data_IF_766885727984
#
_entry.id   IF_766885727984
#
_cell.length_a   1.000
_cell.length_b   1.000
_cell.length_c   1.000
_cell.angle_alpha   90.00
_cell.angle_beta   90.00
_cell.angle_gamma   90.00
#
_symmetry.space_group_name_H-M   'P 1'
#
loop_
_entity.id
_entity.type
_entity.pdbx_description
1 polymer ?
#
# COMPACT_ATOMS: atom_id res chain seq x y z
N UNK A 1 -4.93 -28.05 23.16
CA UNK A 1 -3.95 -26.55 22.85
C UNK A 1 -4.95 -25.83 22.39
N UNK A 2 -5.24 -24.82 23.12
CA UNK A 2 -5.75 -24.20 21.82
C UNK A 2 -4.54 -23.37 21.23
N UNK A 3 -4.40 -23.05 19.75
CA UNK A 3 -4.16 -22.46 19.52
C UNK A 3 -4.13 -20.75 19.05
N UNK A 4 -3.58 -19.62 19.70
CA UNK A 4 -3.58 -18.78 20.12
C UNK A 4 -4.57 -18.47 18.08
N UNK A 5 -6.07 -17.19 18.70
CA UNK A 5 -6.28 -16.65 17.23
C UNK A 5 -5.47 -16.17 16.40
N UNK A 6 -5.65 -15.93 15.07
CA UNK A 6 -4.81 -15.67 14.52
C UNK A 6 -4.54 -13.98 14.56
N UNK A 7 -3.05 -13.00 14.69
CA UNK A 7 -3.29 -11.64 14.41
C UNK A 7 -3.49 -11.09 13.65
N UNK A 8 -4.59 -11.58 13.13
CA UNK A 8 -5.28 -10.89 11.56
C UNK A 8 -5.45 -9.65 11.66
N UNK A 9 -5.60 -8.73 12.77
CA UNK A 9 -5.42 -7.35 13.16
C UNK A 9 -4.30 -6.99 12.59
N UNK A 10 -3.40 -6.91 13.01
CA UNK A 10 -1.57 -6.66 12.77
C UNK A 10 -1.62 -6.98 10.89
N UNK A 11 -1.73 -8.13 11.19
CA UNK A 11 -1.57 -8.32 9.21
C UNK A 11 -2.45 -7.35 8.33
N UNK A 12 -3.47 -7.39 8.94
CA UNK A 12 -4.34 -6.27 8.01
C UNK A 12 -3.80 -4.70 8.33
N UNK A 13 -3.46 -4.27 9.36
CA UNK A 13 -2.73 -3.35 9.46
C UNK A 13 -1.23 -2.97 8.67
N UNK A 14 -0.57 -3.81 8.60
CA UNK A 14 0.59 -3.84 7.99
C UNK A 14 0.60 -3.87 6.53
N UNK A 15 -0.49 -4.78 5.87
CA UNK A 15 -0.64 -4.95 4.73
C UNK A 15 -1.45 -3.31 4.11
N UNK A 16 -2.60 -2.78 4.85
CA UNK A 16 -2.08 -0.85 4.63
C UNK A 16 -1.18 -0.27 4.72
N UNK A 17 -0.20 -0.16 5.58
CA UNK A 17 0.75 0.28 6.01
C UNK A 17 1.98 0.46 4.69
N UNK A 18 1.74 -1.13 4.13
CA UNK A 18 2.71 -1.15 3.11
C UNK A 18 1.98 -0.91 1.65
N UNK A 19 1.14 -1.07 1.39
CA UNK A 19 -0.11 -0.43 0.36
C UNK A 19 0.53 1.36 0.66
N UNK A 20 0.40 1.38 1.29
CA UNK A 20 0.49 3.33 1.50
C UNK A 20 2.32 3.95 1.25
N UNK A 21 2.69 3.00 1.64
CA UNK A 21 4.49 3.41 1.38
C UNK A 21 4.67 3.19 0.07
N UNK A 22 4.11 2.19 -0.38
CA UNK A 22 4.53 2.21 -2.07
C UNK A 22 4.17 3.34 -3.15
N UNK A 23 2.93 3.46 -2.86
CA UNK A 23 2.20 4.41 -3.15
C UNK A 23 3.10 5.62 -2.54
N UNK A 24 3.57 6.43 -1.78
CA UNK A 24 3.59 7.35 -1.47
C UNK A 24 5.49 7.40 -1.77
N UNK A 25 6.11 6.34 -2.33
CA UNK A 25 7.29 6.31 -2.85
C UNK A 25 7.38 6.43 -4.21
N UNK A 26 6.33 6.47 -4.59
CA UNK A 26 5.88 6.57 -6.20
C UNK A 26 5.81 8.09 -6.31
N UNK A 27 4.98 8.44 -5.31
CA UNK A 27 4.59 10.27 -5.14
C UNK A 27 6.31 10.75 -5.17
N UNK A 28 7.05 10.66 -4.59
CA UNK A 28 8.26 11.10 -3.68
C UNK A 28 8.90 10.99 -5.22
N UNK A 29 9.06 9.80 -5.98
CA UNK A 29 9.87 10.03 -7.28
C UNK A 29 9.29 10.69 -8.04
N UNK A 30 7.74 11.09 -8.14
CA UNK A 30 8.01 12.16 -9.27
C UNK A 30 7.79 13.53 -8.24
N UNK A 31 8.72 13.54 -7.59
CA UNK A 31 9.00 14.87 -6.76
C UNK A 31 7.63 15.52 -6.25
N UNK A 32 6.46 15.01 -5.70
CA UNK A 32 5.43 15.27 -5.87
C UNK A 32 4.92 15.31 -4.25
N UNK A 33 4.02 15.83 -3.29
CA UNK A 33 4.48 15.88 -2.01
C UNK A 33 2.55 15.19 -1.77
N UNK A 34 2.88 14.30 -0.37
CA UNK A 34 1.64 12.94 -0.47
C UNK A 34 1.10 14.25 0.92
N UNK A 35 0.10 14.06 1.39
CA UNK A 35 -0.84 14.46 2.43
C UNK A 35 -0.89 13.41 3.75
N UNK A 36 -0.78 13.92 4.89
CA UNK A 36 -0.62 13.57 6.01
C UNK A 36 -1.90 12.41 6.61
N UNK A 37 -2.17 11.57 5.19
CA UNK A 37 -3.23 11.29 5.61
C UNK A 37 -3.30 9.21 5.77
N UNK A 38 -3.73 8.63 6.72
CA UNK A 38 -3.52 6.75 5.77
C UNK A 38 -5.06 6.31 5.19
N UNK A 39 -5.70 7.29 4.36
CA UNK A 39 -6.55 6.88 3.48
C UNK A 39 -6.17 6.90 2.39
N UNK A 40 -6.17 5.35 1.62
CA UNK A 40 -5.44 4.74 0.55
C UNK A 40 -5.87 5.98 -0.46
N UNK A 41 -7.65 6.18 -0.56
CA UNK A 41 -8.22 6.94 -1.83
C UNK A 41 -6.94 8.21 -1.57
N UNK A 42 -7.34 9.32 -1.05
CA UNK A 42 -6.60 10.13 -1.24
C UNK A 42 -5.43 9.89 -1.98
N UNK A 43 -4.45 9.12 -1.36
CA UNK A 43 -3.18 9.31 -1.88
C UNK A 43 -3.31 8.54 -3.65
N UNK A 44 -4.13 7.27 -3.76
CA UNK A 44 -3.95 7.12 -5.08
C UNK A 44 -4.99 8.13 -6.05
N UNK A 45 -6.07 8.92 -5.56
CA UNK A 45 -6.41 10.43 -5.98
C UNK A 45 -4.85 11.15 -7.00
N UNK A 46 -3.83 11.37 -6.01
CA UNK A 46 -2.87 12.39 -6.20
C UNK A 46 -1.96 11.04 -7.23
N UNK A 47 -1.82 9.81 -7.28
CA UNK A 47 -1.28 9.11 -8.13
C UNK A 47 -2.10 9.27 -9.39
N UNK A 48 -2.94 8.92 -9.45
CA UNK A 48 -3.60 8.79 -10.62
C UNK A 48 -3.73 10.34 -11.73
N UNK A 49 -3.09 11.34 -10.84
CA UNK A 49 -2.68 12.68 -11.39
C UNK A 49 -1.16 12.52 -12.18
N UNK A 50 -0.36 11.62 -11.43
CA UNK A 50 0.36 11.62 -11.78
C UNK A 50 0.32 11.02 -13.36
N UNK A 51 -0.09 9.58 -12.86
CA UNK A 51 0.17 8.80 -13.90
C UNK A 51 -1.38 7.73 -14.09
N UNK A 52 -2.02 8.25 -15.22
CA UNK A 52 -3.51 7.75 -15.24
C UNK A 52 -3.76 6.45 -14.61
N UNK A 53 -3.03 5.50 -15.17
CA UNK A 53 -3.02 4.09 -15.22
C UNK A 53 -3.10 3.49 -13.90
N UNK A 54 -2.77 4.84 -13.10
CA UNK A 54 -3.22 3.86 -11.45
C UNK A 54 -4.48 3.47 -11.14
N UNK A 55 -5.21 4.22 -11.56
CA UNK A 55 -7.04 3.49 -12.12
C UNK A 55 -7.13 2.19 -12.05
N UNK A 56 -6.44 1.82 -12.47
CA UNK A 56 -5.89 0.27 -12.73
C UNK A 56 -6.43 -0.17 -10.36
N UNK A 57 -5.32 0.34 -9.91
CA UNK A 57 -5.54 -0.13 -8.75
C UNK A 57 -6.25 0.31 -7.61
N UNK A 58 -7.85 0.70 -8.22
CA UNK A 58 -8.96 1.70 -7.99
C UNK A 58 -9.77 0.80 -8.27
N UNK A 59 -9.67 0.12 -9.18
CA UNK A 59 -10.51 -1.38 -10.11
C UNK A 59 -10.35 -2.25 -9.10
N UNK A 60 -9.18 -2.26 -8.82
CA UNK A 60 -8.84 -3.67 -8.01
C UNK A 60 -9.53 -3.65 -6.26
N UNK A 61 -10.09 -1.91 -6.10
CA UNK A 61 -10.88 -2.29 -4.56
C UNK A 61 -9.68 -1.53 -3.83
N UNK A 62 -8.32 -1.19 -3.70
CA UNK A 62 -7.34 -0.79 -2.89
C UNK A 62 -7.70 -0.17 -1.74
N UNK A 63 -8.58 0.53 -1.56
CA UNK A 63 -9.12 1.59 -1.03
C UNK A 63 -9.90 0.74 0.07
N UNK A 64 -10.21 -0.20 -0.32
CA UNK A 64 -10.45 -1.18 1.26
C UNK A 64 -10.09 -1.18 2.44
N UNK A 65 -8.01 -1.20 2.06
CA UNK A 65 -7.21 -1.51 3.01
C UNK A 65 -7.29 -0.12 4.16
N UNK A 66 -8.30 0.68 3.55
CA UNK A 66 -8.13 2.05 4.63
C UNK A 66 -8.69 2.01 5.77
N UNK A 67 -9.70 1.22 6.13
CA UNK A 67 -10.22 0.68 7.02
C UNK A 67 -9.62 0.15 7.79
N UNK A 68 -8.30 -0.88 7.55
CA UNK A 68 -6.40 -0.79 8.47
C UNK A 68 -5.76 -0.03 8.85
N UNK A 69 -6.09 1.47 9.14
CA UNK A 69 -5.39 2.16 9.13
C UNK A 69 -4.47 2.79 10.04
N UNK A 70 -5.60 1.99 11.35
CA UNK A 70 -5.13 2.37 12.74
C UNK A 70 -5.63 1.17 13.09
N UNK A 71 -4.62 0.72 14.09
CA UNK A 71 -5.25 -0.79 15.65
C UNK A 71 -5.83 0.17 15.93
N UNK A 72 -6.71 -0.71 16.44
CA UNK A 72 -7.62 -0.70 17.49
C UNK A 72 -6.92 -1.17 18.87
N UNK A 73 -6.89 -0.44 19.58
CA UNK A 73 -6.13 -0.63 20.55
C UNK A 73 -6.86 -0.59 22.06
N UNK A 74 -7.48 -1.22 22.39
CA UNK A 74 -8.21 -1.72 23.04
C UNK A 74 -9.41 -0.85 23.80
N UNK A 75 -10.79 -1.26 23.24
CA UNK A 75 -11.81 -0.16 23.87
C UNK A 75 -13.17 -0.83 22.72
N UNK A 76 -13.95 -2.09 23.99
CA UNK A 76 -15.41 -2.13 23.37
C UNK A 76 -15.83 -2.77 22.08
N UNK A 77 -15.40 -2.71 20.89
CA UNK A 77 -15.72 -3.28 19.44
C UNK A 77 -13.82 -3.44 19.28
N UNK A 78 -13.93 -5.03 19.42
CA UNK A 78 -13.00 -5.27 19.14
C UNK A 78 -12.46 -5.96 17.42
N UNK A 79 -13.00 -4.91 16.50
CA UNK A 79 -13.00 -5.60 15.23
C UNK A 79 -12.01 -6.14 14.58
N UNK A 80 -11.71 -7.94 15.16
CA UNK A 80 -10.83 -8.49 14.25
C UNK A 80 -11.04 -9.19 12.92
N UNK A 81 -10.56 -8.62 11.93
CA UNK A 81 -10.70 -9.19 10.68
C UNK A 81 -10.79 -10.67 10.94
N UNK A 82 -11.54 -11.21 9.86
CA UNK A 82 -11.61 -12.84 9.62
C UNK A 82 -10.41 -13.34 8.54
N UNK A 83 -10.18 -14.42 8.96
CA UNK A 83 -9.33 -14.98 7.90
C UNK A 83 -9.21 -14.35 6.63
N UNK A 84 -10.25 -14.55 5.88
CA UNK A 84 -10.52 -13.89 4.68
C UNK A 84 -10.34 -12.47 4.20
N UNK A 85 -10.76 -11.85 5.16
CA UNK A 85 -10.37 -10.36 4.88
C UNK A 85 -9.05 -10.04 5.09
N UNK A 86 -8.02 -11.27 5.91
CA UNK A 86 -6.56 -10.71 5.65
C UNK A 86 -6.28 -11.39 4.49
N UNK A 87 -6.52 -12.51 3.99
CA UNK A 87 -6.59 -12.94 2.13
C UNK A 87 -6.04 -11.81 1.48
N UNK A 88 -7.59 -11.15 1.18
CA UNK A 88 -8.05 -10.03 0.90
C UNK A 88 -6.87 -8.92 1.21
N UNK A 89 -7.02 -8.52 2.20
CA UNK A 89 -5.84 -7.50 2.60
C UNK A 89 -4.41 -7.58 2.07
N UNK A 90 -4.05 -8.89 1.97
CA UNK A 90 -2.73 -9.21 1.42
C UNK A 90 -2.97 -9.39 -0.02
N UNK A 91 -3.47 -9.89 -0.39
CA UNK A 91 -4.06 -9.98 -2.19
C UNK A 91 -3.49 -8.28 -2.41
N UNK A 92 -4.24 -7.17 -2.16
CA UNK A 92 -4.69 -6.12 -2.26
C UNK A 92 -3.00 -5.41 -2.14
N UNK A 93 -2.40 -5.48 -1.46
CA UNK A 93 -1.46 -4.61 -0.76
C UNK A 93 0.35 -5.83 -1.72
N UNK A 94 -0.42 -7.14 -2.39
CA UNK A 94 0.70 -7.38 -3.16
C UNK A 94 0.42 -7.04 -4.75
N UNK A 95 -0.87 -6.34 -4.95
CA UNK A 95 -1.36 -5.94 -5.93
C UNK A 95 -0.44 -4.28 -6.48
N UNK A 96 -0.40 -3.67 -5.18
CA UNK A 96 -0.10 -2.69 -5.09
C UNK A 96 1.74 -2.55 -5.36
N UNK A 97 1.88 -3.40 -4.85
CA UNK A 97 3.50 -3.73 -4.81
C UNK A 97 3.96 -4.33 -5.74
N UNK A 98 3.61 -4.96 -6.76
CA UNK A 98 3.66 -5.52 -7.85
C UNK A 98 3.98 -3.97 -8.75
N UNK A 99 2.75 -3.21 -8.64
CA UNK A 99 2.56 -2.20 -9.93
C UNK A 99 3.04 -0.96 -9.38
N UNK A 100 3.35 -0.77 -8.10
CA UNK A 100 4.45 -0.15 -7.95
C UNK A 100 5.81 0.00 -8.46
N UNK A 101 5.85 -1.21 -8.15
CA UNK A 101 7.85 -1.83 -8.44
C UNK A 101 8.00 -1.65 -9.75
N UNK A 102 7.18 -2.01 -10.42
CA UNK A 102 7.10 -2.01 -11.86
C UNK A 102 7.40 -1.24 -12.34
N UNK A 103 7.02 0.06 -12.11
CA UNK A 103 7.28 1.88 -12.36
C UNK A 103 8.34 2.51 -11.88
N UNK A 104 9.06 1.84 -10.48
CA UNK A 104 10.21 2.22 -10.04
C UNK A 104 11.22 2.08 -11.01
N UNK A 105 10.90 0.64 -11.43
CA UNK A 105 12.29 -0.20 -12.29
C UNK A 105 12.36 0.32 -13.52
N UNK A 106 10.93 0.61 -14.26
CA UNK A 106 11.37 1.50 -15.59
C UNK A 106 11.93 2.73 -15.08
N UNK A 107 12.15 3.15 -13.82
CA UNK A 107 12.79 4.55 -13.52
C UNK A 107 14.35 4.47 -13.58
N UNK A 108 14.90 3.18 -13.51
CA UNK A 108 15.81 3.27 -13.15
C UNK A 108 16.66 2.49 -11.75
N UNK A 109 15.86 2.44 -10.90
CA UNK A 109 15.68 1.72 -9.65
C UNK A 109 16.01 0.35 -9.82
N UNK A 110 16.77 0.07 -9.17
CA UNK A 110 17.31 -1.15 -9.28
C UNK A 110 16.07 -2.67 -8.06
N UNK A 111 16.67 -3.14 -7.98
CA UNK A 111 15.66 -4.27 -7.08
C UNK A 111 15.82 -4.37 -5.62
N UNK A 112 17.62 -3.70 -5.30
CA UNK A 112 17.70 -2.98 -3.71
C UNK A 112 17.62 -1.94 -3.55
N UNK A 113 17.26 -0.78 -4.54
CA UNK A 113 16.78 0.49 -3.88
C UNK A 113 17.88 1.33 -4.25
N UNK A 114 18.95 0.88 -5.20
CA UNK A 114 20.14 2.21 -6.00
C UNK A 114 19.52 2.31 -7.16
N UNK A 115 19.64 3.84 -7.00
CA UNK A 115 19.34 4.62 -8.31
C UNK A 115 21.15 4.36 -9.19
N UNK A 116 20.81 3.53 -9.98
CA UNK A 116 21.83 3.43 -11.66
C UNK A 116 21.56 4.90 -12.43
N UNK A 117 22.86 6.01 -11.36
CA UNK A 117 23.18 6.94 -12.14
C UNK A 117 23.30 7.09 -13.83
N UNK A 118 22.19 7.14 -14.69
CA UNK A 118 22.48 7.01 -16.13
C UNK A 118 22.98 8.58 -16.45
N UNK A 119 24.42 8.88 -16.47
CA UNK A 119 24.92 9.30 -16.56
C UNK A 119 24.97 9.78 -18.41
N UNK A 120 24.25 10.70 -18.84
CA UNK A 120 24.41 10.21 -20.52
C UNK A 120 25.44 11.41 -20.94
N UNK A 121 26.10 10.71 -21.48
CA UNK A 121 27.40 11.81 -22.41
C UNK A 121 26.64 11.30 -23.83
#
# INVERSE_FOLDING_TARGET
MEYPAPMTDMVCFHMQQAAEKYLKAFLILHGREYPRTHRIENILQICEQVEPIFRELREHGIEELSRYATTIRYGKDEYMPSVEETKRAIQLAQTVKRFVRQRLLQKGFDAEGTIESTETE
#
